data_IF_636346874962
#
_entry.id   IF_636346874962
#
_cell.length_a   1.000
_cell.length_b   1.000
_cell.length_c   1.000
_cell.angle_alpha   90.00
_cell.angle_beta   90.00
_cell.angle_gamma   90.00
#
_symmetry.space_group_name_H-M   'P 1'
#
loop_
_entity.id
_entity.type
_entity.pdbx_description
1 polymer ?
#
# COMPACT_ATOMS: atom_id res chain seq x y z
N UNK A 1 24.65 -9.03 -9.30
CA UNK A 1 23.46 -7.94 -9.90
C UNK A 1 22.23 -7.91 -8.85
N UNK A 2 22.07 -6.42 -8.20
CA UNK A 2 21.16 -6.40 -7.95
C UNK A 2 20.07 -6.02 -8.75
N UNK A 3 19.12 -6.59 -8.28
CA UNK A 3 17.53 -6.97 -9.06
C UNK A 3 16.88 -5.56 -9.06
N UNK A 4 16.38 -4.81 -10.30
CA UNK A 4 15.81 -3.40 -10.05
C UNK A 4 14.40 -3.40 -9.48
N UNK A 5 14.30 -2.81 -9.00
CA UNK A 5 12.79 -2.96 -8.47
C UNK A 5 12.28 -2.20 -9.40
N UNK A 6 11.02 -3.03 -9.94
CA UNK A 6 9.68 -2.93 -11.04
C UNK A 6 8.17 -2.98 -10.78
N UNK A 7 6.97 -2.21 -10.68
CA UNK A 7 5.69 -2.69 -10.95
C UNK A 7 5.38 -3.84 -10.68
N UNK A 8 5.86 -4.90 -12.00
CA UNK A 8 6.34 -6.15 -11.92
C UNK A 8 6.12 -7.02 -10.93
N UNK A 9 8.16 -6.70 -10.70
CA UNK A 9 8.02 -6.90 -9.18
C UNK A 9 7.32 -6.95 -7.30
N UNK A 10 6.91 -5.27 -8.16
CA UNK A 10 5.69 -5.54 -6.46
C UNK A 10 4.61 -5.87 -6.85
N UNK A 11 3.70 -6.22 -8.01
CA UNK A 11 2.43 -7.05 -7.86
C UNK A 11 2.98 -8.41 -6.98
N UNK A 12 4.12 -9.18 -7.90
CA UNK A 12 4.59 -10.42 -6.89
C UNK A 12 4.13 -10.53 -5.94
N UNK A 13 5.58 -9.36 -5.37
CA UNK A 13 5.69 -9.56 -3.95
C UNK A 13 4.51 -9.05 -3.02
N UNK A 14 3.71 -8.32 -3.48
CA UNK A 14 2.53 -8.05 -3.24
C UNK A 14 1.30 -9.26 -2.54
N UNK A 15 1.07 -9.85 -3.65
CA UNK A 15 0.35 -11.20 -3.98
C UNK A 15 0.81 -12.37 -3.09
N UNK A 16 2.16 -12.53 -3.10
CA UNK A 16 3.10 -13.39 -2.00
C UNK A 16 2.65 -12.72 -0.33
N UNK A 17 2.97 -11.56 -0.12
CA UNK A 17 2.76 -11.05 1.20
C UNK A 17 1.56 -11.30 1.90
N UNK A 18 0.56 -10.88 0.41
CA UNK A 18 -0.81 -11.25 1.10
C UNK A 18 -1.82 -12.47 1.58
N UNK A 19 -0.92 -13.56 0.98
CA UNK A 19 -1.02 -15.14 1.07
C UNK A 19 -0.34 -14.80 2.30
N UNK A 20 0.88 -14.76 2.86
CA UNK A 20 0.81 -14.86 4.20
C UNK A 20 -0.03 -14.55 4.95
N UNK A 21 -0.15 -15.33 6.34
CA UNK A 21 -1.17 -15.02 6.98
C UNK A 21 -0.77 -13.83 8.10
N UNK A 22 -0.48 -12.62 7.34
CA UNK A 22 -0.32 -11.27 8.43
C UNK A 22 -1.59 -11.21 9.28
N UNK A 23 -1.17 -10.74 10.29
CA UNK A 23 -2.82 -10.40 10.86
C UNK A 23 -2.32 -9.97 11.78
N UNK A 24 -3.02 -8.30 12.44
CA UNK A 24 -2.75 -8.00 14.43
C UNK A 24 -3.35 -8.81 15.46
N UNK A 25 -4.04 -8.71 16.17
CA UNK A 25 -4.30 -9.36 17.12
C UNK A 25 -5.88 -9.92 17.09
N UNK A 26 -6.19 -11.00 17.23
CA UNK A 26 -7.48 -12.15 16.88
C UNK A 26 -7.34 -12.75 18.08
N UNK A 27 -8.64 -12.87 18.29
CA UNK A 27 -9.20 -14.02 19.67
C UNK A 27 -8.15 -15.11 19.64
N UNK A 28 -7.61 -15.58 20.74
CA UNK A 28 -6.68 -16.44 21.22
C UNK A 28 -5.51 -16.55 20.11
N UNK A 29 -4.89 -15.22 19.17
CA UNK A 29 -4.01 -14.69 18.26
C UNK A 29 -3.24 -13.59 18.99
N UNK A 30 -2.02 -13.75 18.66
CA UNK A 30 -0.89 -12.93 18.97
C UNK A 30 -1.03 -12.03 17.48
N UNK A 31 -0.51 -10.78 17.13
CA UNK A 31 0.14 -10.43 16.41
C UNK A 31 1.37 -10.36 15.73
N UNK A 32 1.64 -11.24 14.44
CA UNK A 32 2.84 -11.30 13.71
C UNK A 32 3.43 -9.83 12.84
N UNK A 33 2.79 -8.83 13.25
CA UNK A 33 2.97 -7.53 12.49
C UNK A 33 4.64 -7.20 12.36
N UNK A 34 5.27 -7.79 12.91
CA UNK A 34 6.96 -7.56 13.52
C UNK A 34 7.44 -6.77 12.24
N UNK A 35 7.45 -7.94 10.78
CA UNK A 35 8.02 -7.31 9.80
C UNK A 35 7.29 -6.30 9.68
N UNK A 36 5.91 -6.10 9.66
CA UNK A 36 5.67 -4.29 9.12
C UNK A 36 5.41 -2.79 10.08
N UNK A 37 5.50 -3.47 10.87
CA UNK A 37 5.77 -2.20 12.04
C UNK A 37 7.43 -1.62 12.54
N UNK A 38 8.29 -2.77 12.12
CA UNK A 38 10.00 -2.76 12.71
C UNK A 38 10.39 -1.75 11.84
N UNK A 39 10.12 -1.39 11.05
CA UNK A 39 10.33 0.03 9.92
C UNK A 39 10.63 1.15 10.54
N UNK A 40 9.61 1.26 11.26
CA UNK A 40 8.89 3.09 11.41
C UNK A 40 8.83 3.40 13.28
N UNK A 41 9.75 3.89 13.83
CA UNK A 41 10.22 4.20 14.88
C UNK A 41 9.39 4.28 16.20
N UNK A 42 9.47 3.64 17.24
CA UNK A 42 8.59 3.78 18.02
C UNK A 42 7.03 3.59 17.72
N UNK A 43 6.71 3.02 17.17
CA UNK A 43 5.53 2.31 16.74
C UNK A 43 5.02 0.82 17.50
N UNK A 44 4.75 0.21 17.99
CA UNK A 44 4.44 -0.91 18.71
C UNK A 44 3.19 -1.71 18.16
N UNK A 45 3.42 -2.99 17.95
CA UNK A 45 2.14 -4.08 17.68
C UNK A 45 0.91 -3.68 18.35
N UNK A 46 0.42 -3.24 19.85
CA UNK A 46 -0.26 -2.60 19.67
C UNK A 46 -1.25 -1.00 19.15
N UNK A 47 -0.26 -0.52 18.46
CA UNK A 47 -0.73 0.78 18.23
C UNK A 47 -1.20 0.64 16.43
N UNK A 48 -0.20 -0.57 16.06
CA UNK A 48 -0.83 -0.67 14.59
C UNK A 48 -2.00 -1.32 14.59
N UNK A 49 -2.33 -2.15 15.61
CA UNK A 49 -3.47 -3.14 15.72
C UNK A 49 -4.27 -2.51 15.20
N UNK A 50 -5.19 -2.78 13.70
CA UNK A 50 -6.46 -2.41 12.76
C UNK A 50 -5.50 -1.42 11.91
N UNK A 51 -4.55 -0.97 11.89
CA UNK A 51 -4.29 0.48 11.11
C UNK A 51 -2.90 0.03 10.80
N UNK A 52 -2.89 -1.00 9.83
CA UNK A 52 -1.74 -1.17 9.19
C UNK A 52 -1.68 -1.15 7.81
N UNK A 53 -2.53 -1.27 6.81
CA UNK A 53 -2.74 -1.05 5.70
C UNK A 53 -2.17 -0.47 4.64
N UNK A 54 -1.30 1.05 5.66
CA UNK A 54 -0.19 1.73 4.23
C UNK A 54 0.92 0.99 4.78
N UNK A 55 1.03 0.64 6.49
CA UNK A 55 2.04 -0.33 6.81
C UNK A 55 2.95 -1.26 5.58
N UNK A 56 2.02 -2.02 5.60
CA UNK A 56 1.62 -3.42 4.72
C UNK A 56 1.94 -2.72 2.73
N UNK A 57 1.57 -1.62 2.55
CA UNK A 57 2.29 -1.41 1.03
C UNK A 57 3.92 -1.09 1.44
N UNK A 58 4.06 -0.38 2.23
CA UNK A 58 5.48 0.35 2.60
C UNK A 58 6.24 -1.54 2.38
N UNK A 59 5.85 -2.28 3.33
CA UNK A 59 6.57 -3.38 3.41
C UNK A 59 6.46 -4.09 1.88
N UNK A 60 5.75 -4.09 1.33
CA UNK A 60 5.26 -5.26 0.08
C UNK A 60 6.78 -3.62 -1.05
N UNK A 61 6.72 -2.81 -0.76
CA UNK A 61 7.59 -1.76 -1.85
C UNK A 61 8.80 -2.28 -1.32
N UNK A 62 9.48 -2.04 0.18
CA UNK A 62 10.98 -2.84 0.35
C UNK A 62 10.87 -3.81 0.17
N UNK A 63 10.23 -4.93 0.00
CA UNK A 63 10.43 -6.62 -0.24
C UNK A 63 10.68 -6.45 -1.66
N UNK A 64 10.09 -5.73 -2.48
CA UNK A 64 10.09 -5.68 -4.24
C UNK A 64 11.43 -5.19 -4.45
N UNK A 65 12.69 -4.43 -3.52
CA UNK A 65 13.42 -3.91 -3.58
C UNK A 65 13.35 -1.69 -4.13
N UNK A 66 12.23 -1.57 -3.77
CA UNK A 66 12.48 -0.04 -3.35
C UNK A 66 12.77 0.35 -2.42
N UNK A 67 14.12 1.63 -2.36
CA UNK A 67 14.49 2.03 -1.43
C UNK A 67 13.64 3.65 -1.28
N UNK A 68 12.66 3.42 -0.13
CA UNK A 68 11.86 5.01 -0.42
C UNK A 68 12.08 5.05 1.49
N UNK A 69 12.58 6.14 2.13
CA UNK A 69 12.58 6.37 3.21
C UNK A 69 11.14 6.29 3.86
N UNK A 70 11.38 5.87 5.42
CA UNK A 70 9.77 5.45 5.91
C UNK A 70 8.95 7.22 5.67
N UNK A 71 9.43 8.26 5.64
CA UNK A 71 9.22 9.50 5.67
C UNK A 71 9.87 10.61 4.98
N UNK A 72 9.73 10.23 3.50
CA UNK A 72 9.84 11.30 2.39
C UNK A 72 9.81 12.51 2.90
N UNK A 73 10.69 13.91 2.14
CA UNK A 73 10.33 15.11 2.71
C UNK A 73 9.44 15.39 2.34
N UNK A 74 8.52 15.01 1.33
CA UNK A 74 6.90 15.43 0.50
C UNK A 74 6.08 14.82 1.94
N UNK A 75 6.65 14.26 2.79
CA UNK A 75 5.13 13.74 3.78
C UNK A 75 5.22 14.57 5.24
N UNK A 76 4.00 15.69 5.31
CA UNK A 76 4.42 17.06 6.23
C UNK A 76 3.44 16.37 7.33
N UNK A 77 2.21 15.10 6.91
CA UNK A 77 1.52 15.24 8.43
C UNK A 77 1.73 14.02 8.79
N UNK A 78 1.93 12.75 8.08
CA UNK A 78 2.51 11.13 8.91
C UNK A 78 3.93 10.69 8.12
N UNK A 79 4.56 9.67 8.37
CA UNK A 79 5.15 8.78 7.89
C UNK A 79 4.47 7.62 7.20
N UNK A 80 5.38 6.94 6.35
CA UNK A 80 4.35 6.16 5.09
C UNK A 80 3.47 4.88 5.88
N UNK A 81 3.32 5.04 7.15
CA UNK A 81 2.76 4.07 7.60
C UNK A 81 1.01 4.56 7.60
N UNK A 82 0.84 5.99 6.90
CA UNK A 82 -0.24 6.68 7.15
C UNK A 82 -0.75 6.43 5.59
N UNK A 83 -1.60 6.40 4.89
CA UNK A 83 -2.40 6.19 3.63
C UNK A 83 -2.27 7.98 2.91
N UNK A 84 -2.32 8.59 4.08
CA UNK A 84 -2.46 10.77 3.51
C UNK A 84 -0.88 10.56 3.01
N UNK A 85 -0.13 10.36 3.90
CA UNK A 85 1.49 10.61 3.44
C UNK A 85 1.89 9.82 2.31
N UNK A 86 1.20 8.72 1.78
CA UNK A 86 1.49 8.40 0.26
C UNK A 86 0.95 8.96 -0.69
N UNK A 87 0.08 9.88 -0.69
CA UNK A 87 -0.45 10.92 -1.25
C UNK A 87 0.49 11.90 -1.47
N UNK A 88 0.65 12.74 -0.39
CA UNK A 88 1.51 14.09 -0.10
C UNK A 88 2.85 13.33 -1.19
N UNK A 89 3.48 12.24 -0.59
CA UNK A 89 4.69 11.69 -1.63
C UNK A 89 4.39 11.33 -2.69
N UNK A 90 3.08 10.44 -3.69
CA UNK A 90 2.87 10.75 -4.81
C UNK A 90 3.19 12.21 -5.99
N UNK A 91 2.19 13.35 -4.81
CA UNK A 91 2.01 14.72 -5.34
C UNK A 91 3.24 15.51 -5.73
N UNK A 92 4.42 15.46 -4.30
CA UNK A 92 5.23 15.90 -4.20
C UNK A 92 6.39 15.62 -4.84
N UNK A 93 6.40 14.47 -5.25
CA UNK A 93 7.59 14.02 -6.53
C UNK A 93 7.01 13.69 -7.88
N UNK A 94 7.70 14.73 -8.63
CA UNK A 94 7.37 14.89 -9.99
C UNK A 94 7.55 13.50 -11.18
N UNK A 95 8.60 12.52 -10.11
CA UNK A 95 8.66 11.34 -11.04
C UNK A 95 7.73 10.03 -10.93
N UNK A 96 7.13 10.24 -9.95
CA UNK A 96 6.22 9.51 -9.56
C UNK A 96 4.49 9.51 -10.23
N UNK A 97 4.08 8.44 -11.09
CA UNK A 97 2.54 9.34 -11.14
C UNK A 97 1.29 8.81 -10.54
N UNK A 98 0.85 9.84 -10.49
CA UNK A 98 -0.70 10.14 -9.63
C UNK A 98 -1.80 10.30 -10.45
N UNK A 99 -2.56 9.32 -10.63
CA UNK A 99 -3.70 9.63 -11.54
C UNK A 99 -5.14 9.54 -10.67
N UNK A 100 -6.42 10.30 -10.98
CA UNK A 100 -7.53 10.36 -10.04
C UNK A 100 -8.03 9.58 -10.14
N UNK A 101 -8.85 8.50 -9.26
CA UNK A 101 -9.79 6.92 -9.57
C UNK A 101 -10.75 6.84 -10.49
N UNK A 102 -11.11 8.26 -10.83
CA UNK A 102 -11.91 8.23 -12.84
C UNK A 102 -10.83 7.86 -13.91
N UNK A 103 -9.88 7.58 -13.80
CA UNK A 103 -8.95 7.48 -14.90
C UNK A 103 -8.89 5.64 -14.97
N UNK A 104 -10.03 5.05 -15.44
CA UNK A 104 -10.08 3.97 -15.76
C UNK A 104 -8.63 3.17 -16.17
N UNK A 105 -8.59 4.06 -17.21
CA UNK A 105 -7.62 3.17 -18.24
C UNK A 105 -6.20 3.23 -17.81
N UNK A 106 -5.77 4.05 -16.69
CA UNK A 106 -4.70 4.29 -16.02
C UNK A 106 -3.87 2.81 -15.02
N UNK A 107 -4.84 1.99 -14.38
CA UNK A 107 -4.48 1.76 -13.52
C UNK A 107 -4.09 0.00 -14.34
N UNK A 108 -3.01 -0.54 -13.85
CA UNK A 108 -2.38 -1.58 -13.95
C UNK A 108 -1.64 -2.00 -13.02
N UNK A 109 -1.09 -4.04 -13.11
CA UNK A 109 -0.52 -4.74 -11.47
C UNK A 109 0.90 -4.04 -11.39
N UNK A 110 0.92 -3.45 -10.20
CA UNK A 110 2.14 -2.58 -9.58
C UNK A 110 2.03 -1.19 -8.99
N UNK A 111 0.67 -0.85 -9.61
CA UNK A 111 0.44 0.40 -9.18
C UNK A 111 -0.36 0.34 -7.81
N UNK A 112 -0.03 1.03 -6.60
CA UNK A 112 -0.60 1.83 -5.49
C UNK A 112 -2.12 2.43 -5.83
N UNK A 113 -3.28 1.80 -4.96
CA UNK A 113 -4.34 2.39 -5.07
C UNK A 113 -4.69 2.91 -3.43
N UNK A 114 -5.13 4.32 -3.30
CA UNK A 114 -5.76 4.44 -2.35
C UNK A 114 -7.36 4.50 -2.54
N UNK A 115 -7.81 4.40 -1.61
CA UNK A 115 -9.55 4.65 -1.36
C UNK A 115 -9.89 5.95 -0.22
N UNK A 116 -11.37 5.79 -0.75
CA UNK A 116 -12.05 7.07 0.50
C UNK A 116 -13.74 5.93 0.57
N UNK A 117 -13.75 6.20 2.48
CA UNK A 117 -14.86 5.39 2.48
C UNK A 117 -15.22 3.90 2.17
N UNK A 118 -13.63 3.05 2.60
CA UNK A 118 -14.06 1.63 2.52
C UNK A 118 -14.80 1.20 3.75
N UNK A 119 -13.98 1.93 4.97
CA UNK A 119 -14.36 0.70 5.81
C UNK A 119 -15.34 1.95 7.19
N UNK A 120 -14.87 3.48 7.05
CA UNK A 120 -15.58 4.45 7.24
C UNK A 120 -15.80 5.91 6.67
N UNK A 121 -16.38 6.57 7.25
CA UNK A 121 -16.88 7.84 6.41
C UNK A 121 -15.88 8.85 5.93
N UNK A 122 -14.36 8.02 6.35
CA UNK A 122 -13.56 9.20 6.45
C UNK A 122 -12.52 9.13 4.82
N UNK A 123 -12.28 10.16 4.26
CA UNK A 123 -11.07 10.29 3.16
C UNK A 123 -10.08 9.18 3.53
N UNK A 124 -8.96 9.03 2.09
CA UNK A 124 -7.99 8.07 2.52
C UNK A 124 -7.86 6.90 3.84
N UNK A 125 -9.24 6.22 3.89
CA UNK A 125 -9.05 5.19 4.82
C UNK A 125 -8.72 4.08 4.38
N UNK A 126 -8.07 3.49 3.47
CA UNK A 126 -7.48 2.36 3.22
C UNK A 126 -6.27 2.32 1.74
N UNK A 127 -6.07 1.36 1.55
CA UNK A 127 -4.90 1.59 0.47
C UNK A 127 -4.45 -0.02 0.44
N UNK A 128 -4.04 -0.64 -1.20
CA UNK A 128 -3.62 -1.75 -1.39
C UNK A 128 -2.60 -1.64 -2.80
N UNK A 129 -2.09 -2.87 -3.09
CA UNK A 129 -2.09 -3.14 -4.54
C UNK A 129 -2.19 -3.76 -5.16
N UNK A 130 -2.09 -3.32 -6.62
CA UNK A 130 -3.28 -3.89 -7.58
C UNK A 130 -2.19 -4.80 -8.05
N UNK A 131 -2.45 -6.22 -7.78
CA UNK A 131 -1.72 -7.43 -8.61
C UNK A 131 -2.25 -7.72 -10.10
N UNK A 132 -3.68 -7.59 -10.23
CA UNK A 132 -4.36 -7.79 -11.32
C UNK A 132 -5.36 -7.06 -11.94
N UNK A 133 -5.76 -6.24 -13.19
CA UNK A 133 -6.52 -5.32 -13.94
C UNK A 133 -7.47 -6.30 -14.45
N UNK A 134 -9.30 -6.49 -14.18
CA UNK A 134 -9.79 -7.06 -14.92
C UNK A 134 -10.56 -6.00 -15.79
N UNK A 135 -11.88 -6.50 -16.61
CA UNK A 135 -12.68 -5.34 -17.24
C UNK A 135 -13.05 -4.18 -16.39
N UNK A 136 -14.03 -4.02 -15.70
CA UNK A 136 -14.37 -3.20 -14.63
C UNK A 136 -14.03 -3.54 -13.04
N UNK A 137 -12.87 -4.35 -12.66
CA UNK A 137 -12.48 -4.40 -11.29
C UNK A 137 -11.20 -5.05 -11.01
N UNK A 138 -10.35 -4.31 -9.60
CA UNK A 138 -9.43 -4.69 -9.87
C UNK A 138 -9.04 -6.08 -8.86
N UNK A 139 -8.15 -6.52 -8.71
CA UNK A 139 -7.52 -7.83 -8.15
C UNK A 139 -6.48 -7.40 -7.44
N UNK A 140 -6.81 -6.86 -5.96
CA UNK A 140 -5.74 -6.14 -5.03
C UNK A 140 -4.91 -6.82 -3.79
N UNK A 141 -3.88 -6.56 -3.39
CA UNK A 141 -3.39 -7.04 -2.64
C UNK A 141 -3.21 -6.31 -1.40
N UNK A 142 -3.67 -6.12 -0.31
CA UNK A 142 -4.65 -5.45 0.93
C UNK A 142 -4.13 -6.23 2.56
N UNK A 143 -2.99 -5.06 3.28
CA UNK A 143 -3.50 -5.44 4.26
C UNK A 143 -4.54 -4.84 5.35
N UNK A 144 -4.58 -5.71 6.43
CA UNK A 144 -5.63 -4.82 7.31
C UNK A 144 -6.83 -5.17 6.60
N UNK A 145 -7.21 -6.40 6.36
CA UNK A 145 -9.18 -6.23 5.75
C UNK A 145 -9.52 -7.51 7.23
N UNK A 146 -10.28 -6.82 7.70
CA UNK A 146 -11.04 -7.64 9.05
C UNK A 146 -9.27 -7.93 9.92
N UNK A 147 -8.45 -6.99 10.15
CA UNK A 147 -6.97 -6.90 10.91
C UNK A 147 -5.95 -8.17 10.06
N UNK A 148 -6.15 -8.24 9.17
CA UNK A 148 -5.80 -9.91 8.46
C UNK A 148 -5.24 -9.01 6.79
N UNK A 149 -4.09 -9.99 6.23
CA UNK A 149 -3.92 -9.48 5.18
C UNK A 149 -4.41 -10.60 4.37
N UNK A 150 -5.11 -9.86 2.94
CA UNK A 150 -5.49 -10.84 1.71
C UNK A 150 -5.48 -10.55 0.63
N UNK A 151 -5.87 -11.22 -0.18
CA UNK A 151 -6.62 -10.92 -1.78
C UNK A 151 -7.95 -10.46 -1.90
N UNK A 152 -8.29 -9.24 -2.38
CA UNK A 152 -9.89 -8.61 -2.68
C UNK A 152 -9.63 -8.37 -3.84
N UNK A 153 -11.16 -8.70 -4.38
CA UNK A 153 -11.97 -7.79 -5.54
C UNK A 153 -12.45 -6.55 -5.50
N UNK A 154 -11.99 -5.73 -5.66
CA UNK A 154 -12.59 -4.36 -5.68
C UNK A 154 -13.42 -3.76 -6.84
N UNK A 155 -14.35 -3.27 -7.10
CA UNK A 155 -14.62 -2.43 -8.07
C UNK A 155 -14.12 -1.68 -8.43
N UNK A 156 -14.29 -0.87 -9.89
CA UNK A 156 -13.56 0.36 -10.36
C UNK A 156 -14.92 1.42 -10.14
N UNK A 157 -14.89 1.86 -8.63
CA UNK A 157 -15.89 3.09 -8.17
C UNK A 157 -15.36 4.35 -7.59
N UNK A 158 -16.36 5.14 -7.23
CA UNK A 158 -16.33 6.34 -6.93
C UNK A 158 -15.53 6.33 -5.32
N UNK A 159 -14.98 5.12 -4.80
CA UNK A 159 -14.60 5.17 -3.40
C UNK A 159 -12.86 4.42 -4.16
N UNK A 160 -12.56 4.57 -5.68
CA UNK A 160 -11.27 4.96 -5.65
C UNK A 160 -10.50 5.85 -5.81
N UNK A 161 -9.80 6.46 -4.67
CA UNK A 161 -9.44 8.38 -4.30
C UNK A 161 -8.44 8.50 -5.62
N UNK A 162 -7.25 7.14 -6.07
CA UNK A 162 -6.32 7.67 -6.89
C UNK A 162 -5.15 6.57 -6.98
N UNK A 163 -4.79 6.69 -8.29
CA UNK A 163 -3.59 5.29 -8.23
C UNK A 163 -2.36 6.35 -8.29
N UNK A 164 -1.18 5.24 -7.48
CA UNK A 164 -0.02 5.69 -7.37
C UNK A 164 1.23 4.76 -8.25
N UNK A 165 1.78 5.34 -9.25
CA UNK A 165 2.99 4.72 -9.59
C UNK A 165 4.18 5.00 -9.64
N UNK A 166 4.96 3.61 -9.48
CA UNK A 166 6.49 4.15 -8.50
C UNK A 166 7.12 3.79 -9.71
N UNK A 167 7.87 4.51 -11.13
CA UNK A 167 8.63 4.02 -11.82
C UNK A 167 9.74 3.00 -11.53
N UNK A 168 9.58 2.08 -12.44
CA UNK A 168 10.73 1.09 -12.41
C UNK A 168 12.37 1.81 -12.37
N UNK A 169 12.64 0.93 -11.01
CA UNK A 169 13.96 1.53 -10.61
C UNK A 169 14.10 2.98 -9.96
N UNK A 170 13.00 3.40 -9.36
CA UNK A 170 12.61 4.91 -8.68
C UNK A 170 14.03 4.40 -7.64
N UNK A 171 14.36 5.08 -7.51
CA UNK A 171 15.89 5.68 -6.43
C UNK A 171 14.94 7.52 -5.34
N UNK A 172 14.61 7.08 -4.05
CA UNK A 172 14.51 8.57 -3.22
C UNK A 172 15.94 8.99 -3.37
N UNK A 173 16.40 10.48 -3.86
CA UNK A 173 17.57 11.06 -3.81
C UNK A 173 17.38 11.94 -2.74
#
# INVERSE_FOLDING_TARGET
MMKKATGEALAKTAYEAARMPFHGYLPGKDSNLEPIVRPFPKWTLKEADGLWCAAFVYYCCREAGFEIPIRPNECVTCHLAGCVAWEEFAMGDSRIAYHPGEDTRFPKAGDIVLYDRVFCNQPHDHMGIIVQKLKNTLIVAEGNIQNQSGMISRPMDAHIRAYIRIPDGYTYA
#
